data_IF_758038195133
#
_entry.id   IF_758038195133
#
_cell.length_a   1.000
_cell.length_b   1.000
_cell.length_c   1.000
_cell.angle_alpha   90.00
_cell.angle_beta   90.00
_cell.angle_gamma   90.00
#
_symmetry.space_group_name_H-M   'P 1'
#
loop_
_entity.id
_entity.type
_entity.pdbx_description
1 polymer ?
#
# COMPACT_ATOMS: atom_id res chain seq x y z
N UNK A 1 -18.04 6.60 8.58
CA UNK A 1 -16.98 5.26 8.91
C UNK A 1 -15.60 5.74 9.87
N UNK A 2 -15.24 5.21 10.84
CA UNK A 2 -13.77 6.11 11.21
C UNK A 2 -12.99 5.31 10.66
N UNK A 3 -11.36 5.46 11.19
CA UNK A 3 -10.38 5.05 10.37
C UNK A 3 -9.90 3.46 10.50
N UNK A 4 -10.34 2.92 11.92
CA UNK A 4 -10.00 1.90 12.06
C UNK A 4 -11.41 0.62 11.56
N UNK A 5 -12.51 1.43 11.30
CA UNK A 5 -13.64 0.76 10.87
C UNK A 5 -12.94 0.30 9.14
N UNK A 6 -12.37 1.36 8.21
CA UNK A 6 -12.37 1.56 7.24
C UNK A 6 -10.63 0.66 6.97
N UNK A 7 -9.73 0.75 7.50
CA UNK A 7 -8.69 -0.48 8.00
C UNK A 7 -9.09 -1.69 7.65
N UNK A 8 -10.02 -1.96 8.28
CA UNK A 8 -10.56 -3.23 8.36
C UNK A 8 -11.06 -3.58 7.43
N UNK A 9 -12.02 -3.42 6.41
CA UNK A 9 -12.40 -3.56 5.00
C UNK A 9 -11.56 -3.62 4.13
N UNK A 10 -10.61 -3.18 4.21
CA UNK A 10 -9.59 -2.64 3.40
C UNK A 10 -8.64 -3.87 3.41
N UNK A 11 -8.48 -4.23 4.73
CA UNK A 11 -7.51 -5.66 4.73
C UNK A 11 -8.37 -6.81 4.43
N UNK A 12 -10.03 -6.62 4.87
CA UNK A 12 -10.68 -7.56 4.20
C UNK A 12 -10.48 -8.03 2.21
N UNK A 13 -10.68 -6.72 1.81
CA UNK A 13 -10.77 -7.09 1.01
C UNK A 13 -9.89 -7.65 -0.11
N UNK A 14 -8.75 -7.22 0.33
CA UNK A 14 -7.57 -7.96 0.13
C UNK A 14 -7.56 -9.18 0.15
N UNK A 15 -7.65 -10.18 1.40
CA UNK A 15 -7.94 -11.34 1.78
C UNK A 15 -9.57 -11.78 1.00
N UNK A 16 -10.22 -11.13 0.18
CA UNK A 16 -11.12 -12.28 -0.44
C UNK A 16 -11.45 -11.88 -1.77
N UNK A 17 -10.76 -11.00 -2.24
CA UNK A 17 -10.67 -10.26 -3.60
C UNK A 17 -9.86 -11.77 -4.38
N UNK A 18 -10.37 -12.16 -5.58
CA UNK A 18 -10.02 -13.03 -6.66
C UNK A 18 -8.79 -12.73 -7.46
N UNK A 19 -7.96 -11.73 -6.97
CA UNK A 19 -7.00 -11.08 -7.32
C UNK A 19 -6.37 -9.98 -7.26
N UNK A 20 -4.58 -9.55 -6.72
CA UNK A 20 -4.36 -8.04 -6.24
C UNK A 20 -5.54 -7.10 -7.03
N UNK A 21 -5.34 -7.21 -8.53
CA UNK A 21 -5.57 -6.00 -9.57
C UNK A 21 -7.52 -5.80 -8.54
N UNK A 22 -8.23 -6.67 -8.52
CA UNK A 22 -9.14 -6.57 -8.27
C UNK A 22 -9.72 -6.14 -6.54
N UNK A 23 -8.84 -6.68 -6.01
CA UNK A 23 -8.41 -5.68 -4.60
C UNK A 23 -8.12 -4.41 -4.59
N UNK A 24 -7.12 -4.26 -5.62
CA UNK A 24 -6.84 -2.17 -5.59
C UNK A 24 -8.02 -1.34 -6.32
N UNK A 25 -8.72 -2.26 -7.45
CA UNK A 25 -9.73 -1.59 -7.65
C UNK A 25 -11.17 -1.00 -6.64
N UNK A 26 -11.14 -2.20 -6.00
CA UNK A 26 -12.20 -2.09 -5.06
C UNK A 26 -11.66 -1.39 -3.77
N UNK A 27 -10.33 -0.90 -3.26
CA UNK A 27 -9.82 -0.20 -2.26
C UNK A 27 -9.44 1.22 -2.87
N UNK A 28 -9.26 1.63 -4.28
CA UNK A 28 -9.53 2.78 -4.59
C UNK A 28 -10.14 3.50 -4.82
N UNK A 29 -11.13 2.41 -5.41
CA UNK A 29 -12.86 2.82 -5.25
C UNK A 29 -13.45 3.34 -3.46
N UNK A 30 -13.28 2.79 -2.32
CA UNK A 30 -13.39 3.03 -1.14
C UNK A 30 -12.80 4.20 -0.90
N UNK A 31 -11.47 4.39 -1.22
CA UNK A 31 -10.28 5.48 -0.89
C UNK A 31 -11.10 6.52 -1.39
N UNK A 32 -11.39 6.45 -2.29
CA UNK A 32 -12.22 7.92 -3.84
C UNK A 32 -13.56 8.31 -2.94
N UNK A 33 -14.09 7.70 -2.08
CA UNK A 33 -15.83 7.83 -1.94
C UNK A 33 -15.65 7.41 -0.25
N UNK A 34 -14.86 7.38 0.27
CA UNK A 34 -14.80 6.89 1.87
C UNK A 34 -15.93 7.08 2.97
N UNK A 35 -17.10 7.97 2.39
CA UNK A 35 -18.34 8.08 2.91
C UNK A 35 -19.04 7.09 2.72
N UNK A 36 -19.25 6.72 1.14
CA UNK A 36 -19.86 5.92 0.97
C UNK A 36 -19.79 4.35 0.48
N UNK A 37 -19.02 3.41 1.35
CA UNK A 37 -18.66 1.76 0.52
C UNK A 37 -18.04 1.57 2.02
N UNK A 38 -18.42 -0.01 1.88
CA UNK A 38 -19.81 -0.73 1.88
C UNK A 38 -19.83 -1.52 3.49
N UNK A 39 -21.07 -2.63 3.18
CA UNK A 39 -21.46 -3.77 4.46
C UNK A 39 -21.11 -3.72 5.26
N UNK A 40 -21.79 -3.52 6.06
CA UNK A 40 -22.06 -3.62 7.98
C UNK A 40 -21.10 -4.73 8.10
N UNK A 41 -21.36 -6.31 7.16
CA UNK A 41 -20.77 -7.39 7.95
C UNK A 41 -19.25 -7.14 7.93
N UNK A 42 -18.86 -6.82 6.90
CA UNK A 42 -17.10 -7.05 6.94
C UNK A 42 -16.60 -5.56 7.88
N UNK A 43 -17.21 -4.68 8.03
CA UNK A 43 -16.97 -3.82 9.52
C UNK A 43 -16.73 -4.40 10.79
N UNK A 44 -17.86 -5.43 11.03
CA UNK A 44 -18.34 -5.63 12.37
C UNK A 44 -17.69 -6.95 12.43
N UNK A 45 -17.38 -8.07 11.73
CA UNK A 45 -16.61 -9.06 12.04
C UNK A 45 -15.47 -9.47 12.57
N UNK A 46 -14.94 -10.42 13.56
CA UNK A 46 -13.75 -10.61 14.21
C UNK A 46 -12.86 -10.78 13.35
N UNK A 47 -13.05 -11.63 12.33
CA UNK A 47 -12.11 -12.03 11.30
C UNK A 47 -11.31 -10.51 10.96
N UNK A 48 -12.05 -9.48 10.20
CA UNK A 48 -11.85 -8.02 10.01
C UNK A 48 -10.75 -7.73 11.07
N UNK A 49 -10.90 -7.99 12.21
CA UNK A 49 -10.18 -7.55 13.46
C UNK A 49 -8.66 -8.34 13.36
N UNK A 50 -9.10 -9.38 13.19
CA UNK A 50 -7.48 -10.23 13.33
C UNK A 50 -6.60 -9.45 12.02
N UNK A 51 -7.88 -9.45 10.83
CA UNK A 51 -6.87 -9.01 9.31
C UNK A 51 -6.20 -7.76 9.58
N UNK A 52 -6.45 -6.80 10.90
CA UNK A 52 -6.15 -5.43 10.84
C UNK A 52 -5.13 -5.74 11.87
N UNK A 53 -5.18 -6.43 13.01
CA UNK A 53 -3.78 -6.48 13.71
C UNK A 53 -2.60 -7.90 12.73
N UNK A 54 -2.82 -8.29 12.06
CA UNK A 54 -1.69 -8.61 11.21
C UNK A 54 -1.41 -8.17 10.61
N UNK A 55 -2.18 -6.81 9.82
CA UNK A 55 -1.53 -5.92 9.23
C UNK A 55 -0.64 -5.15 10.04
N UNK A 56 -0.74 -5.00 11.52
CA UNK A 56 0.07 -3.70 11.88
C UNK A 56 1.23 -4.66 12.32
N UNK A 57 1.63 -6.08 12.32
CA UNK A 57 2.00 -6.70 12.95
C UNK A 57 3.63 -6.80 11.57
N UNK A 58 2.75 -7.08 10.06
CA UNK A 58 3.61 -6.62 9.36
C UNK A 58 4.36 -5.30 9.21
N UNK A 59 3.40 -4.01 9.56
CA UNK A 59 4.29 -2.97 9.62
C UNK A 59 5.26 -2.88 10.07
N UNK A 60 4.94 -3.16 11.46
CA UNK A 60 6.13 -3.10 12.79
C UNK A 60 7.46 -4.34 11.91
N UNK A 61 7.29 -5.45 11.33
CA UNK A 61 8.08 -6.20 10.92
C UNK A 61 8.78 -5.70 9.54
N UNK A 62 8.37 -4.59 8.74
CA UNK A 62 8.92 -4.10 7.70
C UNK A 62 9.51 -2.73 7.95
N UNK A 63 9.18 -2.50 9.60
CA UNK A 63 9.72 -0.97 10.30
C UNK A 63 9.26 0.44 9.44
N UNK A 64 7.83 0.06 9.18
CA UNK A 64 6.95 0.84 8.52
C UNK A 64 6.12 1.93 9.89
N UNK A 65 7.06 2.79 10.82
CA UNK A 65 6.45 3.52 11.73
C UNK A 65 5.59 4.63 11.41
N UNK A 66 5.20 5.65 10.61
CA UNK A 66 4.89 6.25 9.79
C UNK A 66 4.00 6.09 8.88
N UNK A 67 2.51 6.79 8.98
CA UNK A 67 1.77 6.43 7.73
C UNK A 67 2.43 7.13 6.28
N UNK A 68 1.56 6.25 4.82
CA UNK A 68 2.45 6.71 3.54
C UNK A 68 3.88 6.14 3.99
N UNK A 69 4.70 5.06 4.67
CA UNK A 69 5.79 4.84 3.91
C UNK A 69 5.47 3.68 2.77
N UNK A 70 6.21 3.51 1.24
CA UNK A 70 6.47 3.73 0.63
C UNK A 70 7.98 2.90 0.30
N UNK A 71 7.80 1.21 -0.01
CA UNK A 71 8.52 0.71 0.02
C UNK A 71 8.72 -0.20 -0.75
N UNK A 72 10.29 0.02 -1.60
CA UNK A 72 10.47 -0.69 -2.98
C UNK A 72 11.96 -1.91 -2.36
N UNK A 73 11.33 -3.56 -2.80
CA UNK A 73 12.93 -3.91 -2.40
C UNK A 73 13.30 -4.13 -1.49
N UNK A 74 12.38 -3.99 0.04
CA UNK A 74 12.58 -4.12 0.79
C UNK A 74 13.21 -2.82 1.75
N UNK A 75 13.46 -1.69 0.85
CA UNK A 75 13.83 -0.51 1.11
C UNK A 75 13.07 0.54 1.37
N UNK A 76 13.33 1.49 1.98
CA UNK A 76 12.27 2.54 2.38
C UNK A 76 12.36 3.76 0.97
N UNK A 77 11.81 3.67 0.24
CA UNK A 77 11.64 4.58 -0.87
C UNK A 77 11.48 6.07 -0.81
N UNK A 78 10.46 6.25 0.42
CA UNK A 78 9.92 7.58 0.71
C UNK A 78 9.01 7.39 1.82
N UNK A 79 8.95 8.71 2.70
CA UNK A 79 7.90 8.56 4.06
C UNK A 79 6.80 9.93 4.02
N UNK A 80 5.74 10.02 3.78
CA UNK A 80 5.40 10.95 4.19
C UNK A 80 4.98 11.32 5.86
N UNK A 81 5.85 12.06 6.14
CA UNK A 81 5.02 12.38 7.95
C UNK A 81 5.26 14.19 7.81
N UNK A 82 4.06 14.59 8.73
CA UNK A 82 3.88 15.73 9.14
C UNK A 82 3.16 16.42 7.99
N UNK A 83 2.78 15.62 6.67
CA UNK A 83 2.32 16.21 5.32
C UNK A 83 3.57 16.42 4.63
N UNK A 84 4.73 16.23 4.64
CA UNK A 84 5.90 16.53 4.09
C UNK A 84 6.37 14.77 3.86
N UNK A 85 6.86 15.13 2.21
CA UNK A 85 7.77 13.64 1.76
C UNK A 85 9.03 13.96 2.00
N UNK A 86 9.35 13.04 2.93
CA UNK A 86 11.18 12.49 2.99
C UNK A 86 11.64 11.78 2.59
N UNK A 87 11.84 12.22 1.26
CA UNK A 87 12.91 10.76 0.44
C UNK A 87 14.25 11.22 0.45
N UNK A 88 15.21 9.90 0.35
CA UNK A 88 16.28 9.82 -0.38
C UNK A 88 16.04 10.31 -1.79
N UNK A 89 17.80 11.15 -1.51
CA UNK A 89 17.92 11.99 -3.11
C UNK A 89 17.77 10.86 -4.31
N UNK A 90 16.70 11.68 -5.12
CA UNK A 90 16.47 10.97 -6.56
C UNK A 90 15.17 9.95 -6.58
N UNK A 91 14.57 9.88 -4.69
CA UNK A 91 13.84 8.81 -4.47
C UNK A 91 12.24 9.47 -4.69
N UNK A 92 12.31 11.01 -4.39
CA UNK A 92 11.38 11.90 -4.26
C UNK A 92 10.10 11.91 -5.76
N UNK A 93 10.66 11.46 -6.58
CA UNK A 93 10.96 12.17 -8.32
C UNK A 93 10.10 10.71 -9.02
N UNK A 94 8.96 10.86 -9.04
CA UNK A 94 8.26 9.42 -9.99
C UNK A 94 8.45 8.42 -10.31
N UNK A 95 8.95 9.29 -11.43
CA UNK A 95 9.85 8.77 -12.86
C UNK A 95 10.65 7.41 -12.37
N UNK A 96 11.47 8.32 -11.04
CA UNK A 96 12.30 7.16 -10.91
C UNK A 96 11.62 5.78 -9.79
N UNK A 97 11.03 6.36 -9.46
CA UNK A 97 9.85 5.29 -8.61
C UNK A 97 9.15 3.95 -9.66
N UNK A 98 9.09 4.40 -11.05
CA UNK A 98 8.43 3.55 -12.28
C UNK A 98 9.43 2.72 -12.69
N UNK A 99 10.54 3.41 -12.78
CA UNK A 99 11.90 3.03 -13.96
C UNK A 99 12.18 1.79 -12.92
N UNK A 100 12.47 1.99 -11.61
CA UNK A 100 12.93 1.17 -10.53
C UNK A 100 12.03 -0.25 -10.60
N UNK A 101 10.50 -0.13 -10.00
CA UNK A 101 9.41 -1.19 -10.50
C UNK A 101 9.60 -2.18 -11.95
N UNK A 102 10.25 -1.13 -13.07
CA UNK A 102 10.24 -1.94 -14.29
C UNK A 102 11.59 -2.97 -14.18
N UNK A 103 12.63 -2.43 -13.73
CA UNK A 103 13.49 -3.22 -13.58
C UNK A 103 13.79 -4.60 -12.62
N UNK A 104 12.76 -4.54 -11.58
CA UNK A 104 12.62 -5.25 -10.77
C UNK A 104 11.56 -6.08 -11.10
N UNK A 105 10.46 -5.73 -11.55
CA UNK A 105 9.20 -6.90 -12.60
C UNK A 105 10.17 -7.65 -13.68
N UNK A 106 11.40 -7.15 -13.85
CA UNK A 106 12.05 -7.98 -15.05
C UNK A 106 11.59 -7.25 -16.61
N UNK A 107 10.56 -6.57 -16.48
CA UNK A 107 10.32 -5.50 -17.62
C UNK A 107 10.99 -5.09 -18.06
N UNK A 108 12.19 -4.68 -17.43
CA UNK A 108 13.40 -3.36 -17.53
C UNK A 108 14.83 -4.73 -18.26
N UNK A 109 14.72 -4.35 -19.74
CA UNK A 109 15.36 -4.50 -20.74
C UNK A 109 16.76 -3.92 -20.04
N UNK A 110 17.82 -5.19 -20.18
CA UNK A 110 19.23 -5.03 -19.41
C UNK A 110 19.68 -3.89 -20.14
N UNK A 111 19.43 -2.04 -20.03
CA UNK A 111 20.60 -1.14 -20.47
C UNK A 111 22.14 -1.24 -19.89
N UNK A 112 22.35 -2.19 -20.32
CA UNK A 112 24.24 -2.37 -20.16
C UNK A 112 24.52 -2.14 -21.25
N UNK A 113 24.52 -0.89 -22.09
CA UNK A 113 24.96 -0.26 -22.80
C UNK A 113 24.91 1.28 -23.63
N UNK A 114 25.49 2.24 -23.36
CA UNK A 114 26.17 3.24 -24.04
C UNK A 114 27.10 4.14 -22.82
N UNK A 115 28.33 4.42 -23.41
CA UNK A 115 29.05 5.05 -22.39
C UNK A 115 29.86 4.90 -20.93
#
# INVERSE_FOLDING_TARGET
MNECKGDKLLVCSEKHADSIGDALDFNTCVLSDYERVPDKGLIEDEEGLELLISSVERSIAANANASCTVRVDNKVWCIRDSYEWKCPPGRGVVENLVREIEKLSGDGEDDTGYL
#
